data_IF_938970398819
#
_entry.id   IF_938970398819
#
_cell.length_a   1.000
_cell.length_b   1.000
_cell.length_c   1.000
_cell.angle_alpha   90.00
_cell.angle_beta   90.00
_cell.angle_gamma   90.00
#
_symmetry.space_group_name_H-M   'P 1'
#
loop_
_entity.id
_entity.type
_entity.pdbx_description
1 polymer ?
#
# COMPACT_ATOMS: atom_id res chain seq x y z
N UNK A 1 -38.97 -26.70 33.98
CA UNK A 1 -40.29 -26.39 34.26
C UNK A 1 -40.27 -24.82 33.36
N UNK A 2 -40.35 -23.97 32.33
CA UNK A 2 -40.05 -23.12 31.59
C UNK A 2 -39.57 -21.81 32.67
N UNK A 3 -38.16 -22.62 31.23
CA UNK A 3 -37.27 -21.18 30.64
C UNK A 3 -36.58 -21.47 29.60
N UNK A 4 -38.32 -21.47 28.07
CA UNK A 4 -37.98 -21.50 27.33
C UNK A 4 -38.92 -20.54 26.18
N UNK A 5 -38.86 -19.26 26.81
CA UNK A 5 -39.27 -17.95 26.30
C UNK A 5 -38.67 -17.59 25.86
N UNK A 6 -38.49 -17.86 24.12
CA UNK A 6 -37.79 -17.19 23.34
C UNK A 6 -37.87 -15.45 23.21
N UNK A 7 -37.02 -14.69 23.70
CA UNK A 7 -36.86 -13.40 23.82
C UNK A 7 -36.59 -12.80 22.76
N UNK A 8 -37.36 -12.87 21.79
CA UNK A 8 -37.21 -12.19 20.34
C UNK A 8 -36.85 -11.11 20.45
N UNK A 9 -35.69 -10.49 20.90
CA UNK A 9 -34.90 -9.32 20.88
C UNK A 9 -35.10 -8.94 19.34
N UNK A 10 -35.84 -7.25 19.02
CA UNK A 10 -36.03 -6.62 17.75
C UNK A 10 -34.72 -5.89 18.01
N UNK A 11 -34.20 -6.79 16.70
CA UNK A 11 -32.84 -6.88 16.11
C UNK A 11 -32.55 -4.90 16.11
N UNK A 12 -33.04 -4.43 14.99
CA UNK A 12 -32.99 -3.27 15.42
C UNK A 12 -33.87 -2.19 15.73
N UNK A 13 -34.06 -2.68 17.10
CA UNK A 13 -34.20 -1.95 18.15
C UNK A 13 -32.98 -1.28 18.95
N UNK A 14 -32.97 0.26 19.55
CA UNK A 14 -31.82 0.57 19.89
C UNK A 14 -31.43 -0.55 21.28
N UNK A 15 -30.27 -0.25 21.60
CA UNK A 15 -29.70 -1.05 22.75
C UNK A 15 -30.29 -1.30 24.37
N UNK A 16 -30.63 0.38 24.47
CA UNK A 16 -31.40 0.63 25.97
C UNK A 16 -32.70 0.37 25.85
N UNK A 17 -33.70 0.06 24.58
CA UNK A 17 -34.97 0.14 24.81
C UNK A 17 -35.27 -1.30 24.71
N UNK A 18 -34.33 -2.42 23.74
CA UNK A 18 -34.20 -3.99 24.18
C UNK A 18 -34.00 -4.26 25.41
N UNK A 19 -32.80 -3.46 26.46
CA UNK A 19 -33.10 -3.83 27.84
C UNK A 19 -34.31 -2.99 28.59
N UNK A 20 -34.77 -1.83 28.65
CA UNK A 20 -36.05 -1.52 29.01
C UNK A 20 -37.21 -2.75 28.36
N UNK A 21 -37.38 -2.96 27.73
CA UNK A 21 -38.65 -4.28 27.33
C UNK A 21 -38.03 -5.10 27.81
N UNK A 22 -37.14 -5.66 28.65
CA UNK A 22 -36.91 -7.20 29.08
C UNK A 22 -36.97 -6.56 30.13
N UNK A 23 -36.38 -5.49 30.90
CA UNK A 23 -36.46 -5.42 32.94
C UNK A 23 -37.42 -4.20 32.85
N UNK A 24 -37.99 -3.80 32.32
CA UNK A 24 -39.02 -2.78 32.75
C UNK A 24 -38.08 -1.20 32.88
N UNK A 25 -38.98 -0.61 32.71
CA UNK A 25 -38.22 1.21 32.89
C UNK A 25 -37.47 0.85 34.05
N UNK A 26 -37.99 0.97 35.27
CA UNK A 26 -37.61 1.33 36.68
C UNK A 26 -35.83 0.68 37.31
N UNK A 27 -35.87 -0.76 36.39
CA UNK A 27 -34.67 -1.73 36.57
C UNK A 27 -33.60 -1.48 35.23
N UNK A 28 -34.37 -1.12 34.56
CA UNK A 28 -33.67 -1.05 32.95
C UNK A 28 -32.58 0.46 33.57
N UNK A 29 -33.11 1.50 34.44
CA UNK A 29 -32.89 3.08 34.70
C UNK A 29 -31.21 2.47 35.76
N UNK A 30 -32.09 1.63 36.65
CA UNK A 30 -30.84 1.18 37.73
C UNK A 30 -29.99 0.47 37.10
N UNK A 31 -29.90 -0.31 36.15
CA UNK A 31 -29.12 -1.11 35.37
C UNK A 31 -27.86 -0.03 34.39
N UNK A 32 -28.51 0.52 34.02
CA UNK A 32 -27.46 1.82 33.26
C UNK A 32 -26.91 2.65 34.17
N UNK A 33 -27.26 3.30 35.01
CA UNK A 33 -26.99 4.11 36.40
C UNK A 33 -25.51 3.01 37.30
N UNK A 34 -25.99 1.89 37.32
CA UNK A 34 -24.89 0.74 37.62
C UNK A 34 -23.49 0.89 36.69
N UNK A 35 -23.87 1.01 35.34
CA UNK A 35 -22.99 0.68 34.56
C UNK A 35 -21.72 2.00 34.36
N UNK A 36 -22.65 3.12 34.42
CA UNK A 36 -21.63 4.73 34.93
C UNK A 36 -21.11 4.67 36.44
N UNK A 37 -21.84 3.81 37.58
CA UNK A 37 -21.27 3.89 38.95
C UNK A 37 -19.80 2.88 38.99
N UNK A 38 -19.70 2.18 37.75
CA UNK A 38 -18.31 0.97 37.62
C UNK A 38 -17.09 1.55 37.18
N UNK A 39 -17.48 2.96 36.69
CA UNK A 39 -16.28 3.44 36.25
C UNK A 39 -15.54 4.16 37.73
N UNK A 40 -15.89 4.29 38.69
CA UNK A 40 -15.51 5.20 39.84
C UNK A 40 -15.38 4.26 40.81
N UNK A 41 -14.93 2.70 40.25
CA UNK A 41 -14.35 1.98 41.17
C UNK A 41 -13.17 1.56 41.19
N UNK A 42 -12.39 1.40 42.64
CA UNK A 42 -10.81 1.11 42.45
C UNK A 42 -10.10 -0.47 42.32
N UNK A 43 -11.33 -0.90 41.88
CA UNK A 43 -10.59 -3.01 41.44
C UNK A 43 -10.80 -2.57 40.05
N UNK A 44 -11.08 -2.04 39.29
CA UNK A 44 -11.03 -2.05 37.87
C UNK A 44 -9.58 -2.18 37.17
N UNK A 45 -9.40 -3.18 35.68
CA UNK A 45 -8.35 -3.50 35.41
C UNK A 45 -7.28 -2.53 35.04
N UNK A 46 -6.32 -2.15 34.68
CA UNK A 46 -5.52 -1.28 33.80
C UNK A 46 -5.81 -1.78 32.38
N UNK A 47 -5.09 -0.34 31.63
CA UNK A 47 -5.40 -0.80 30.34
C UNK A 47 -4.18 -1.98 29.73
N UNK A 48 -3.33 -2.09 30.14
CA UNK A 48 -2.09 -3.19 30.02
C UNK A 48 -2.80 -4.71 31.02
N UNK A 49 -3.20 -4.46 32.08
CA UNK A 49 -3.95 -5.45 32.51
C UNK A 49 -4.80 -6.11 31.60
N UNK A 50 -5.55 -5.51 30.71
CA UNK A 50 -6.62 -5.87 29.29
C UNK A 50 -5.76 -6.41 28.57
N UNK A 51 -4.81 -6.24 28.20
CA UNK A 51 -4.33 -6.61 27.14
C UNK A 51 -3.25 -8.19 27.03
N UNK A 52 -3.07 -7.82 28.90
CA UNK A 52 -2.12 -9.55 28.86
C UNK A 52 -3.29 -10.37 29.38
N UNK A 53 -4.30 -10.08 29.89
CA UNK A 53 -5.98 -10.97 29.69
C UNK A 53 -6.23 -11.82 28.56
N UNK A 54 -6.00 -10.56 27.46
CA UNK A 54 -6.25 -10.64 26.23
C UNK A 54 -5.51 -12.14 25.19
N UNK A 55 -4.09 -11.35 25.53
CA UNK A 55 -3.19 -12.33 25.24
C UNK A 55 -2.94 -13.61 26.15
N UNK A 56 -3.69 -14.41 26.81
CA UNK A 56 -4.04 -15.44 27.35
C UNK A 56 -5.48 -16.16 26.78
N UNK A 57 -5.84 -15.47 25.88
CA UNK A 57 -7.73 -15.42 25.50
C UNK A 57 -8.31 -15.56 26.95
N UNK A 58 -8.06 -14.87 27.84
CA UNK A 58 -9.21 -14.20 28.66
C UNK A 58 -9.63 -13.03 28.55
N UNK A 59 -10.93 -12.61 29.16
CA UNK A 59 -11.15 -11.23 29.40
C UNK A 59 -11.41 -11.21 30.66
N UNK A 60 -11.27 -9.89 30.91
CA UNK A 60 -11.78 -9.19 32.63
C UNK A 60 -13.19 -9.17 32.28
N UNK A 61 -13.69 -8.94 33.53
CA UNK A 61 -15.36 -9.24 33.49
C UNK A 61 -15.83 -7.88 33.87
N UNK A 62 -15.25 -7.15 34.08
CA UNK A 62 -15.42 -5.17 34.14
C UNK A 62 -15.17 -4.62 32.38
N UNK A 63 -14.47 -5.90 31.85
CA UNK A 63 -14.70 -4.72 29.95
C UNK A 63 -16.07 -3.88 29.29
N UNK A 64 -17.17 -5.18 29.41
CA UNK A 64 -18.57 -4.87 29.48
C UNK A 64 -19.12 -3.53 30.25
N UNK A 65 -18.92 -4.20 31.29
CA UNK A 65 -19.58 -2.76 32.04
C UNK A 65 -18.72 -1.70 31.99
N UNK A 66 -17.31 -1.41 32.24
CA UNK A 66 -17.30 -0.04 31.73
C UNK A 66 -17.08 0.17 30.59
N UNK A 67 -17.31 -0.47 29.16
CA UNK A 67 -18.16 0.30 27.92
C UNK A 67 -19.01 0.60 28.01
N UNK A 68 -20.35 -0.20 28.35
CA UNK A 68 -21.13 0.25 28.76
C UNK A 68 -21.81 1.15 29.44
N UNK A 69 -21.20 2.07 30.45
CA UNK A 69 -20.76 2.96 31.44
C UNK A 69 -20.65 4.31 30.67
N UNK A 70 -19.35 4.24 30.05
CA UNK A 70 -18.57 5.39 28.87
C UNK A 70 -20.31 5.43 28.05
N UNK A 71 -20.68 4.03 27.21
CA UNK A 71 -22.06 4.69 26.49
C UNK A 71 -22.95 5.32 27.18
N UNK A 72 -23.56 4.83 28.26
CA UNK A 72 -24.25 5.22 29.03
C UNK A 72 -24.23 6.82 28.93
N UNK A 73 -22.72 7.64 29.96
CA UNK A 73 -22.71 8.38 29.66
C UNK A 73 -22.89 9.49 28.74
N UNK A 74 -22.17 9.39 27.40
CA UNK A 74 -22.52 9.40 25.92
C UNK A 74 -23.75 9.76 25.32
N UNK A 75 -24.99 8.75 26.12
CA UNK A 75 -26.34 8.48 25.85
C UNK A 75 -26.96 9.70 26.48
N UNK A 76 -26.27 10.18 27.57
CA UNK A 76 -27.12 10.91 28.46
C UNK A 76 -26.73 12.70 28.64
N UNK A 77 -25.77 12.73 27.29
CA UNK A 77 -24.68 14.23 26.92
C UNK A 77 -24.06 14.52 28.07
N UNK A 78 -23.35 13.69 28.76
CA UNK A 78 -22.47 13.21 29.83
C UNK A 78 -21.12 13.30 29.46
N UNK A 79 -19.79 14.13 29.55
CA UNK A 79 -18.79 14.07 28.50
C UNK A 79 -17.44 13.26 29.43
N UNK A 80 -16.89 12.49 28.85
CA UNK A 80 -15.91 11.85 29.87
C UNK A 80 -14.91 12.41 30.30
N UNK A 81 -14.82 13.13 30.03
CA UNK A 81 -13.58 14.28 30.72
C UNK A 81 -13.68 13.56 32.70
N UNK A 82 -14.80 13.51 32.69
CA UNK A 82 -14.69 13.44 34.95
C UNK A 82 -14.07 11.89 35.16
N UNK A 83 -13.83 10.73 33.84
CA UNK A 83 -13.36 9.97 34.46
C UNK A 83 -11.89 9.60 35.32
N UNK A 84 -11.51 8.87 35.82
CA UNK A 84 -10.15 9.23 35.87
C UNK A 84 -9.21 8.42 34.81
N UNK A 85 -8.18 8.68 34.64
CA UNK A 85 -7.44 9.17 32.58
C UNK A 85 -7.00 7.35 32.71
N UNK A 86 -6.46 6.54 33.84
CA UNK A 86 -6.55 5.11 33.79
C UNK A 86 -7.43 4.22 33.27
N UNK A 87 -8.27 4.60 34.10
CA UNK A 87 -10.13 3.75 33.91
C UNK A 87 -10.42 3.85 32.62
N UNK A 88 -10.74 5.50 31.94
CA UNK A 88 -10.24 5.88 30.35
C UNK A 88 -10.30 4.75 29.57
N UNK A 89 -8.78 4.87 29.82
CA UNK A 89 -7.48 4.31 29.09
C UNK A 89 -8.19 2.88 29.06
N UNK A 90 -7.83 2.06 30.38
CA UNK A 90 -8.81 0.99 29.89
C UNK A 90 -10.12 0.46 29.52
N UNK A 91 -11.17 1.25 29.29
CA UNK A 91 -12.46 1.33 29.36
C UNK A 91 -12.38 1.02 27.20
N UNK A 92 -10.98 2.27 26.73
CA UNK A 92 -10.58 2.47 25.74
C UNK A 92 -9.94 0.85 24.64
N UNK A 93 -9.14 0.48 25.90
CA UNK A 93 -8.23 -0.97 25.37
C UNK A 93 -9.11 -1.91 25.67
N UNK A 94 -10.27 -1.34 26.43
CA UNK A 94 -11.06 -2.90 26.44
C UNK A 94 -12.47 -2.88 25.21
N UNK A 95 -13.07 -2.13 24.84
CA UNK A 95 -13.63 -1.52 23.44
C UNK A 95 -12.50 -1.70 22.07
N UNK A 96 -11.92 -1.00 21.86
CA UNK A 96 -10.26 -1.88 20.84
C UNK A 96 -10.90 -3.36 20.36
N UNK A 97 -11.26 -4.03 21.60
CA UNK A 97 -11.05 -5.46 20.99
C UNK A 97 -12.26 -5.97 21.27
N UNK A 98 -13.63 -5.38 21.60
CA UNK A 98 -14.79 -5.88 21.21
C UNK A 98 -15.38 -5.50 20.02
N UNK A 99 -16.50 -6.48 19.50
CA UNK A 99 -17.01 -6.77 18.57
C UNK A 99 -17.51 -5.39 18.04
N UNK A 100 -17.81 -4.02 18.50
CA UNK A 100 -18.59 -3.08 18.40
C UNK A 100 -17.29 -2.21 17.41
N UNK A 101 -15.62 -1.92 17.65
CA UNK A 101 -15.20 -1.55 17.05
C UNK A 101 -14.65 -1.79 15.88
N UNK A 102 -15.20 -2.77 15.42
CA UNK A 102 -15.24 -3.19 13.95
C UNK A 102 -16.05 -2.84 13.19
N UNK A 103 -17.05 -2.05 13.74
CA UNK A 103 -18.26 -1.18 13.24
C UNK A 103 -17.97 -0.50 11.50
N UNK A 104 -18.33 -0.23 10.41
CA UNK A 104 -17.17 0.41 9.51
C UNK A 104 -18.16 2.46 9.70
N UNK A 105 -18.89 2.53 10.73
CA UNK A 105 -19.47 3.85 11.36
C UNK A 105 -18.57 4.51 12.28
N UNK A 106 -18.02 5.88 12.30
CA UNK A 106 -17.58 6.31 13.20
C UNK A 106 -18.30 6.26 14.50
N UNK A 107 -17.52 5.33 15.11
CA UNK A 107 -18.06 5.18 16.18
C UNK A 107 -18.36 6.29 17.62
N UNK A 108 -19.25 7.27 18.01
CA UNK A 108 -19.10 8.27 19.11
C UNK A 108 -18.30 8.42 20.20
N UNK A 109 -18.28 6.92 20.29
CA UNK A 109 -17.40 6.24 21.90
C UNK A 109 -15.87 6.27 21.72
N UNK A 110 -15.49 5.94 20.72
CA UNK A 110 -14.14 6.03 19.94
C UNK A 110 -14.20 7.19 20.42
N UNK A 111 -14.35 8.73 19.53
CA UNK A 111 -14.64 9.97 18.97
C UNK A 111 -13.99 10.57 20.66
N UNK A 112 -15.31 10.18 21.93
CA UNK A 112 -15.13 11.14 22.72
C UNK A 112 -14.18 10.61 23.71
N UNK A 113 -13.70 9.52 23.63
CA UNK A 113 -12.73 8.63 24.37
C UNK A 113 -11.11 9.10 23.64
N UNK A 114 -11.06 9.22 22.48
CA UNK A 114 -9.84 9.46 21.75
C UNK A 114 -9.58 11.45 22.33
N UNK A 115 -10.85 11.91 21.87
CA UNK A 115 -10.30 13.68 22.72
C UNK A 115 -9.86 14.12 23.37
N UNK A 116 -10.28 12.98 24.64
CA UNK A 116 -9.40 13.23 25.93
C UNK A 116 -8.10 12.09 26.21
N UNK A 117 -7.89 11.09 26.08
CA UNK A 117 -6.39 10.37 25.95
C UNK A 117 -5.75 10.78 24.96
N UNK A 118 -5.88 11.12 23.78
CA UNK A 118 -4.88 11.84 23.20
C UNK A 118 -4.46 13.21 22.46
N UNK A 119 -3.68 13.79 23.30
CA UNK A 119 -3.61 15.04 23.13
C UNK A 119 -2.09 15.52 22.69
N UNK A 120 -1.40 14.65 21.99
CA UNK A 120 0.00 14.77 21.63
C UNK A 120 0.40 13.02 21.15
N UNK A 121 1.70 13.12 20.40
CA UNK A 121 2.72 12.07 20.27
C UNK A 121 2.45 11.08 21.06
N UNK A 122 2.97 11.41 22.56
CA UNK A 122 3.39 10.60 23.73
C UNK A 122 2.35 9.65 24.13
N UNK A 123 1.41 10.47 23.84
CA UNK A 123 -0.29 9.56 24.27
C UNK A 123 -0.38 8.30 23.21
N UNK A 124 -0.24 8.63 21.94
CA UNK A 124 -0.80 7.39 21.14
C UNK A 124 0.52 6.43 21.47
N UNK A 125 2.08 7.03 21.10
CA UNK A 125 3.64 6.27 21.65
C UNK A 125 2.71 5.12 23.28
N UNK A 126 2.34 5.94 24.04
CA UNK A 126 2.48 5.17 24.95
C UNK A 126 0.81 3.70 25.02
N UNK A 127 -0.08 4.45 24.30
CA UNK A 127 -0.99 3.22 23.72
C UNK A 127 -0.39 2.30 23.02
N UNK A 128 -0.18 2.37 22.05
CA UNK A 128 0.59 1.52 20.67
C UNK A 128 1.79 0.78 22.03
N UNK A 129 2.42 1.41 22.77
CA UNK A 129 3.34 0.24 23.43
C UNK A 129 2.74 -0.78 24.13
N UNK A 130 1.88 0.14 24.82
CA UNK A 130 1.05 -0.41 26.18
C UNK A 130 0.02 -2.09 25.24
N UNK A 131 -0.42 -1.55 24.10
CA UNK A 131 -1.08 -2.58 23.05
C UNK A 131 -0.61 -3.77 22.45
N UNK A 132 0.64 -3.33 21.89
CA UNK A 132 1.38 -4.57 20.95
C UNK A 132 2.64 -5.11 22.02
N UNK A 133 3.66 -4.15 22.70
CA UNK A 133 4.28 -4.82 23.12
C UNK A 133 4.67 -6.51 23.49
N UNK A 134 2.57 -6.28 24.64
CA UNK A 134 3.02 -7.45 25.33
C UNK A 134 2.89 -8.50 24.03
N UNK A 135 2.20 -8.56 22.35
CA UNK A 135 1.87 -9.19 21.85
C UNK A 135 3.42 -10.01 21.00
N UNK A 136 3.77 -8.92 20.95
CA UNK A 136 5.64 -8.93 20.14
C UNK A 136 6.26 -9.94 21.46
N UNK A 137 6.08 -9.94 22.67
CA UNK A 137 6.98 -10.76 23.96
C UNK A 137 6.43 -11.93 23.82
N UNK A 138 5.14 -12.29 23.00
CA UNK A 138 4.52 -13.69 23.06
C UNK A 138 4.37 -14.14 21.57
N UNK A 139 5.32 -13.36 20.42
CA UNK A 139 4.80 -13.83 19.23
C UNK A 139 3.96 -14.14 18.58
N UNK A 140 3.00 -13.13 18.86
CA UNK A 140 1.50 -12.98 18.57
C UNK A 140 1.48 -12.79 16.65
N UNK A 141 0.55 -13.53 15.74
CA UNK A 141 0.42 -13.47 14.49
C UNK A 141 0.03 -12.20 14.35
N UNK A 142 -1.48 -11.70 14.91
CA UNK A 142 -1.90 -10.68 14.25
C UNK A 142 -2.42 -9.66 15.81
N UNK A 143 -1.16 -8.57 16.27
CA UNK A 143 -0.89 -7.90 16.85
C UNK A 143 -2.42 -7.11 16.45
N UNK A 144 -3.12 -6.23 17.70
CA UNK A 144 -4.87 -5.83 17.33
C UNK A 144 -4.55 -4.73 16.66
N UNK A 145 -3.71 -3.86 17.07
CA UNK A 145 -3.69 -2.44 17.66
C UNK A 145 -1.97 -1.89 15.94
N UNK A 146 -1.53 -3.27 15.58
CA UNK A 146 -0.87 -2.87 14.87
C UNK A 146 -1.47 -2.33 13.12
N UNK A 147 -2.65 -3.13 12.39
CA UNK A 147 -2.67 -2.35 11.25
C UNK A 147 -2.84 -1.32 11.41
N UNK A 148 -3.69 -0.57 12.70
CA UNK A 148 -3.93 1.16 12.75
C UNK A 148 -2.71 1.93 12.93
N UNK A 149 -1.59 1.23 13.71
CA UNK A 149 -0.60 1.85 13.28
C UNK A 149 0.23 2.03 11.67
N UNK A 150 -0.15 0.95 11.23
CA UNK A 150 0.46 1.02 9.51
C UNK A 150 -0.50 1.69 9.09
N UNK A 151 -1.62 1.76 9.21
CA UNK A 151 -2.48 2.61 8.36
C UNK A 151 -3.08 4.16 8.38
N UNK A 152 -2.72 4.87 9.91
CA UNK A 152 -3.34 6.65 9.83
C UNK A 152 -2.06 6.92 9.69
N UNK A 153 -2.68 8.34 8.68
CA UNK A 153 -1.38 9.01 8.11
C UNK A 153 -0.65 9.77 8.62
N UNK A 154 -1.79 10.51 9.99
CA UNK A 154 -0.89 11.43 11.63
C UNK A 154 -0.35 10.61 11.88
N UNK A 155 0.04 8.79 12.45
CA UNK A 155 0.46 8.39 12.91
C UNK A 155 1.89 7.87 12.39
N UNK A 156 1.92 8.02 10.47
CA UNK A 156 3.00 8.07 10.03
C UNK A 156 4.37 8.03 10.44
N UNK A 157 4.74 9.17 10.92
CA UNK A 157 5.90 9.09 11.97
C UNK A 157 6.56 8.17 13.19
N UNK A 158 5.21 8.70 14.50
CA UNK A 158 5.07 7.41 15.20
C UNK A 158 5.80 5.93 14.91
N UNK A 159 4.74 5.54 13.90
CA UNK A 159 4.70 4.17 12.85
C UNK A 159 5.99 3.68 12.38
N UNK A 160 6.50 4.77 11.78
CA UNK A 160 8.08 3.93 11.09
C UNK A 160 9.03 4.36 12.26
N UNK A 161 9.19 5.20 13.27
CA UNK A 161 10.06 5.24 14.60
C UNK A 161 9.86 3.90 15.48
N UNK A 162 8.67 3.57 15.59
CA UNK A 162 8.39 2.10 16.57
C UNK A 162 8.40 0.80 15.65
N UNK A 163 8.55 1.14 14.65
CA UNK A 163 8.82 0.02 13.50
C UNK A 163 10.00 -0.50 13.54
N UNK A 164 11.13 0.62 13.42
CA UNK A 164 12.57 0.30 13.79
C UNK A 164 13.25 0.19 14.67
N UNK A 165 12.77 0.61 15.76
CA UNK A 165 12.89 -0.15 17.18
C UNK A 165 12.57 -1.12 17.22
N UNK A 166 11.33 -1.82 17.21
CA UNK A 166 10.83 -3.16 17.69
C UNK A 166 11.46 -4.15 16.57
N UNK A 167 11.66 -3.88 15.25
CA UNK A 167 12.75 -4.60 14.41
C UNK A 167 14.07 -4.60 14.50
N UNK A 168 14.60 -3.67 15.89
CA UNK A 168 16.29 -3.71 16.28
C UNK A 168 15.77 -4.86 17.80
N UNK A 169 14.50 -4.62 18.26
CA UNK A 169 14.29 -5.05 19.43
C UNK A 169 13.90 -7.04 19.66
N UNK A 170 12.92 -6.83 18.95
CA UNK A 170 12.14 -7.90 18.42
C UNK A 170 13.01 -8.88 17.44
N UNK A 171 14.00 -10.42 18.08
CA UNK A 171 14.64 -10.98 17.28
C UNK A 171 13.71 -12.22 16.50
N UNK A 172 12.49 -12.70 17.41
CA UNK A 172 12.21 -13.77 17.15
C UNK A 172 10.57 -13.35 16.55
N UNK A 173 10.09 -12.20 15.66
CA UNK A 173 9.16 -11.79 15.25
C UNK A 173 8.64 -12.66 13.47
N UNK A 174 7.06 -13.49 13.94
CA UNK A 174 7.02 -14.38 13.26
C UNK A 174 6.56 -13.59 11.58
N UNK A 175 6.21 -14.57 10.52
CA UNK A 175 6.24 -13.60 9.71
C UNK A 175 5.00 -13.19 8.89
N UNK A 176 4.01 -12.76 9.45
CA UNK A 176 2.61 -11.89 9.40
C UNK A 176 3.29 -10.77 10.21
N UNK A 177 3.85 -10.37 11.52
CA UNK A 177 4.51 -9.19 11.71
C UNK A 177 5.27 -8.50 10.75
N UNK A 178 6.58 -9.14 10.65
CA UNK A 178 7.57 -8.90 10.44
C UNK A 178 7.82 -7.93 8.88
N UNK A 179 6.68 -8.43 7.56
CA UNK A 179 6.79 -7.82 6.47
C UNK A 179 5.63 -6.29 6.97
N UNK A 180 4.91 -6.09 7.67
CA UNK A 180 3.78 -5.22 8.59
C UNK A 180 5.03 -3.98 9.19
N UNK A 181 5.78 -4.40 9.86
CA UNK A 181 7.03 -3.04 10.77
C UNK A 181 7.89 -3.41 9.54
N UNK A 182 8.69 -3.98 8.70
CA UNK A 182 9.77 -3.19 7.42
C UNK A 182 8.44 -2.56 6.40
N UNK A 183 7.40 -2.88 6.20
CA UNK A 183 6.38 -2.05 5.58
C UNK A 183 6.32 -0.55 5.87
N UNK A 184 6.20 -0.38 6.90
CA UNK A 184 5.89 0.93 7.57
C UNK A 184 7.31 1.56 8.17
N UNK A 185 8.88 1.17 8.25
CA UNK A 185 9.81 1.63 8.26
C UNK A 185 10.23 1.95 6.43
N UNK A 186 9.94 0.86 5.62
CA UNK A 186 10.17 1.32 4.69
C UNK A 186 9.31 2.45 3.89
N UNK A 187 8.42 3.33 4.60
CA UNK A 187 7.60 4.29 4.14
C UNK A 187 7.61 5.42 4.65
N UNK A 188 8.28 5.36 6.11
CA UNK A 188 8.15 6.56 6.86
C UNK A 188 9.54 6.58 7.56
N UNK A 189 10.35 5.46 7.95
CA UNK A 189 11.52 6.31 8.35
C UNK A 189 12.94 6.41 7.59
N UNK A 190 13.85 7.42 8.27
CA UNK A 190 15.19 7.51 6.85
C UNK A 190 15.67 6.49 6.42
N UNK A 191 15.62 6.37 4.61
CA UNK A 191 15.97 5.55 4.19
C UNK A 191 17.42 4.87 4.74
N UNK A 192 18.54 5.40 5.03
CA UNK A 192 19.53 5.18 5.56
C UNK A 192 19.60 4.49 6.43
N UNK A 193 18.51 4.40 7.88
CA UNK A 193 18.54 3.98 8.80
C UNK A 193 18.12 2.54 8.50
N UNK A 194 16.83 2.54 7.21
CA UNK A 194 16.43 1.77 7.16
C UNK A 194 17.37 0.69 6.52
N UNK A 195 18.65 0.82 5.44
CA UNK A 195 19.89 0.21 4.91
C UNK A 195 20.27 -0.19 6.41
N UNK A 196 21.27 0.22 6.98
CA UNK A 196 21.74 -0.13 8.06
C UNK A 196 21.06 -1.46 9.07
N UNK A 197 19.71 -1.11 9.30
CA UNK A 197 19.45 -2.46 9.99
C UNK A 197 19.04 -3.35 8.50
N UNK A 198 18.99 -3.90 7.45
CA UNK A 198 18.99 -4.53 6.54
C UNK A 198 20.41 -4.83 6.81
N UNK A 199 21.62 -4.02 6.47
CA UNK A 199 22.94 -4.83 6.72
C UNK A 199 23.08 -5.59 8.39
N UNK A 200 23.06 -4.64 9.31
CA UNK A 200 22.60 -5.03 10.78
C UNK A 200 22.29 -6.89 10.41
N UNK A 201 20.83 -6.99 9.86
CA UNK A 201 20.24 -8.45 9.76
C UNK A 201 21.10 -9.36 9.05
N UNK A 202 21.69 -8.84 8.05
CA UNK A 202 23.04 -9.66 7.20
C UNK A 202 23.78 -10.21 7.75
N UNK A 203 24.35 -9.91 8.88
CA UNK A 203 25.16 -10.14 10.12
C UNK A 203 24.53 -11.19 10.85
N UNK A 204 23.34 -10.80 11.38
CA UNK A 204 22.78 -12.12 12.18
C UNK A 204 22.87 -13.21 11.90
N UNK A 205 22.77 -14.34 13.00
CA UNK A 205 22.94 -15.95 12.60
C UNK A 205 22.16 -16.41 11.78
N UNK A 206 22.02 -17.43 10.80
CA UNK A 206 21.20 -17.85 9.79
C UNK A 206 20.03 -17.55 10.01
N UNK A 207 19.34 -17.23 9.42
CA UNK A 207 17.36 -16.69 9.30
C UNK A 207 16.84 -17.96 8.65
N UNK A 208 15.74 -18.15 8.62
CA UNK A 208 15.17 -19.51 8.09
C UNK A 208 14.92 -18.46 6.45
N UNK A 209 14.62 -18.91 5.30
CA UNK A 209 14.38 -19.15 3.80
C UNK A 209 13.74 -17.73 3.61
N UNK A 210 12.35 -17.51 4.57
CA UNK A 210 11.33 -17.09 3.92
C UNK A 210 11.63 -15.37 4.91
N UNK A 211 12.15 -15.13 6.31
CA UNK A 211 12.79 -14.38 6.35
C UNK A 211 14.04 -13.72 5.68
N UNK A 212 14.83 -14.22 5.26
CA UNK A 212 15.69 -14.17 4.64
C UNK A 212 15.31 -13.50 3.26
N UNK A 213 14.53 -14.29 2.56
CA UNK A 213 13.90 -13.53 0.99
C UNK A 213 13.17 -12.10 1.73
N UNK A 214 12.56 -11.77 3.06
CA UNK A 214 11.68 -10.81 3.07
C UNK A 214 12.46 -9.64 3.39
N UNK A 215 14.23 -9.86 4.14
CA UNK A 215 14.83 -8.61 4.24
C UNK A 215 15.68 -8.45 3.26
N UNK A 216 16.14 -9.65 2.08
CA UNK A 216 16.10 -9.22 1.07
C UNK A 216 15.59 -8.36 -0.03
N UNK A 217 13.85 -8.52 -0.10
CA UNK A 217 13.37 -7.65 -0.15
C UNK A 217 13.12 -5.65 0.46
N UNK A 218 13.02 -5.56 1.41
CA UNK A 218 13.98 -4.81 2.07
C UNK A 218 15.09 -3.68 1.40
N UNK A 219 16.26 -4.99 1.37
CA UNK A 219 17.60 -4.58 0.84
C UNK A 219 17.23 -4.18 -0.78
N UNK A 220 16.33 -4.35 -1.48
CA UNK A 220 16.07 -4.18 -2.63
C UNK A 220 15.62 -2.91 -2.94
N UNK A 221 14.98 -2.51 -1.87
CA UNK A 221 14.04 -0.97 -2.33
C UNK A 221 15.04 0.11 -1.60
N UNK A 222 15.90 -0.03 -0.37
CA UNK A 222 17.15 1.03 -0.03
C UNK A 222 18.11 1.00 -0.48
N UNK A 223 18.77 -0.54 -0.91
CA UNK A 223 20.28 -0.69 -1.01
C UNK A 223 20.47 -1.62 -2.47
N UNK A 224 19.74 -1.38 -3.47
CA UNK A 224 19.83 -2.29 -4.33
C UNK A 224 21.52 -2.66 -5.41
N UNK A 225 21.91 -1.39 -5.31
CA UNK A 225 23.06 -1.85 -6.20
C UNK A 225 24.04 -2.78 -5.84
N UNK A 226 24.04 -2.41 -4.10
CA UNK A 226 25.64 -3.40 -3.48
C UNK A 226 24.85 -5.06 -3.33
N UNK A 227 23.08 -4.93 -3.25
CA UNK A 227 22.53 -5.88 -3.09
C UNK A 227 22.29 -6.64 -4.49
N UNK A 228 22.47 -6.30 -5.32
CA UNK A 228 21.98 -6.75 -6.63
C UNK A 228 22.42 -8.32 -7.34
N UNK A 229 22.87 -8.82 -6.64
CA UNK A 229 24.04 -10.35 -7.00
C UNK A 229 22.91 -11.02 -6.18
N UNK A 230 22.88 -10.46 -4.95
CA UNK A 230 22.35 -11.60 -3.86
C UNK A 230 20.77 -11.60 -4.38
N UNK A 231 20.39 -10.76 -4.82
CA UNK A 231 18.93 -10.31 -5.05
C UNK A 231 18.45 -11.39 -6.41
N UNK A 232 19.41 -11.32 -7.57
CA UNK A 232 19.88 -12.14 -8.12
C UNK A 232 19.85 -13.84 -8.67
N UNK A 233 20.45 -14.08 -7.41
CA UNK A 233 20.68 -15.32 -7.09
C UNK A 233 19.71 -16.08 -6.12
N UNK A 234 18.92 -15.35 -5.29
CA UNK A 234 17.39 -15.51 -4.75
C UNK A 234 16.38 -15.20 -5.97
N UNK A 235 16.26 -14.80 -6.42
CA UNK A 235 15.29 -14.66 -7.75
C UNK A 235 15.58 -15.97 -8.35
N UNK A 236 16.76 -16.38 -9.01
CA UNK A 236 16.77 -17.63 -9.80
C UNK A 236 16.30 -18.56 -9.06
N UNK A 237 16.65 -19.17 -7.40
CA UNK A 237 16.45 -20.24 -6.77
C UNK A 237 15.19 -20.39 -6.14
N UNK A 238 14.55 -19.17 -6.00
CA UNK A 238 13.22 -18.89 -5.39
C UNK A 238 11.99 -17.98 -6.43
N UNK A 239 11.45 -18.70 -7.62
CA UNK A 239 10.60 -17.56 -7.82
C UNK A 239 9.27 -16.71 -7.85
N UNK A 240 9.17 -17.31 -6.39
CA UNK A 240 8.10 -17.09 -5.24
C UNK A 240 8.69 -15.51 -4.91
N UNK A 241 10.01 -15.00 -4.63
CA UNK A 241 10.42 -13.97 -4.54
C UNK A 241 9.41 -12.29 -5.14
N UNK A 242 9.27 -12.77 -6.02
CA UNK A 242 8.55 -11.59 -7.01
C UNK A 242 7.39 -11.53 -5.93
N UNK A 243 6.39 -12.20 -5.46
CA UNK A 243 5.51 -11.79 -4.54
C UNK A 243 5.40 -10.82 -3.68
N UNK A 244 7.04 -11.10 -2.73
CA UNK A 244 7.09 -10.33 -2.32
C UNK A 244 7.02 -8.59 -2.45
N UNK A 245 8.41 -8.73 -3.48
CA UNK A 245 9.01 -7.09 -4.38
C UNK A 245 7.47 -6.61 -5.00
N UNK A 246 6.55 -7.36 -5.56
CA UNK A 246 5.63 -6.83 -5.77
C UNK A 246 4.68 -6.01 -4.54
N UNK A 247 4.37 -6.47 -3.68
CA UNK A 247 3.50 -6.51 -2.41
C UNK A 247 4.23 -4.67 -1.74
N UNK A 248 5.69 -4.97 -1.74
CA UNK A 248 6.57 -3.70 -1.56
C UNK A 248 6.01 -2.39 -2.54
N UNK A 249 5.93 -3.01 -3.86
CA UNK A 249 5.78 -1.77 -4.98
C UNK A 249 4.32 -1.25 -5.17
N UNK A 250 3.27 -2.15 -4.69
CA UNK A 250 1.88 -2.25 -5.69
C UNK A 250 1.05 -1.54 -3.89
N UNK A 251 1.60 -2.03 -2.89
CA UNK A 251 1.03 -1.66 -1.24
C UNK A 251 0.11 -0.83 -1.40
N UNK A 252 -1.53 -1.00 -1.23
CA UNK A 252 -2.26 -0.40 -0.46
C UNK A 252 -2.88 0.98 -1.43
N UNK A 253 -2.20 1.75 -1.89
CA UNK A 253 -2.56 3.34 -2.16
C UNK A 253 -2.31 3.14 -3.55
N UNK A 254 -2.22 2.21 -4.64
CA UNK A 254 -1.65 2.19 -5.91
C UNK A 254 -0.27 1.81 -5.69
N UNK A 255 0.07 1.54 -7.34
CA UNK A 255 1.41 1.33 -7.79
C UNK A 255 2.60 2.40 -7.51
N UNK A 256 3.59 2.20 -6.61
CA UNK A 256 4.68 2.72 -6.65
C UNK A 256 5.87 2.87 -7.63
N UNK A 257 5.84 2.82 -8.76
CA UNK A 257 6.71 2.45 -9.38
C UNK A 257 7.81 4.23 -9.92
N UNK A 258 7.39 5.15 -9.40
CA UNK A 258 7.68 6.07 -9.49
C UNK A 258 8.43 6.34 -8.61
N UNK A 259 8.65 5.83 -7.52
CA UNK A 259 9.87 5.91 -6.74
C UNK A 259 10.82 4.78 -6.38
N UNK A 260 11.00 3.79 -8.03
CA UNK A 260 12.12 3.43 -8.77
C UNK A 260 12.86 3.82 -9.32
N UNK A 261 13.89 3.26 -10.18
CA UNK A 261 15.01 3.33 -10.96
C UNK A 261 14.78 2.96 -12.08
N UNK A 262 14.97 3.07 -13.21
CA UNK A 262 14.44 2.15 -14.62
C UNK A 262 15.73 1.07 -13.98
N UNK A 263 16.22 0.69 -13.92
CA UNK A 263 17.57 -0.07 -13.33
C UNK A 263 16.81 -1.23 -12.56
N UNK A 264 15.67 -0.92 -11.48
CA UNK A 264 15.13 -1.49 -10.30
C UNK A 264 13.98 -2.55 -11.38
N UNK A 265 13.51 -1.62 -12.46
CA UNK A 265 12.03 -2.61 -12.91
C UNK A 265 12.79 -2.70 -14.09
N UNK A 266 13.98 -2.90 -14.59
CA UNK A 266 14.68 -3.80 -15.48
C UNK A 266 14.95 -5.15 -14.58
N UNK A 267 15.63 -5.24 -13.82
CA UNK A 267 16.06 -6.55 -12.59
C UNK A 267 14.78 -7.67 -12.63
N UNK A 268 13.50 -6.99 -12.52
CA UNK A 268 12.00 -7.53 -12.14
C UNK A 268 11.99 -7.93 -13.25
N UNK A 269 11.86 -7.40 -14.65
CA UNK A 269 11.62 -8.09 -16.18
C UNK A 269 12.53 -9.07 -16.47
N UNK A 270 13.70 -9.14 -15.93
CA UNK A 270 15.13 -10.14 -16.45
C UNK A 270 15.16 -10.75 -15.65
N UNK A 271 14.81 -10.50 -14.68
CA UNK A 271 15.12 -12.06 -13.51
C UNK A 271 13.68 -12.98 -13.43
N UNK A 272 12.51 -12.35 -13.55
CA UNK A 272 10.98 -13.39 -13.13
C UNK A 272 10.78 -13.41 -14.83
N UNK A 273 10.94 -12.86 -16.17
CA UNK A 273 10.15 -13.19 -16.48
C UNK A 273 10.32 -14.21 -17.87
N UNK A 274 11.25 -14.98 -17.42
CA UNK A 274 11.69 -16.54 -17.68
C UNK A 274 10.82 -17.42 -17.02
N UNK A 275 11.11 -17.36 -15.64
CA UNK A 275 10.53 -17.96 -14.97
C UNK A 275 8.96 -18.09 -14.81
N UNK A 276 8.52 -16.57 -15.15
CA UNK A 276 6.84 -16.32 -15.32
C UNK A 276 6.33 -15.96 -16.84
N UNK A 277 6.58 -16.81 -17.49
CA UNK A 277 6.12 -16.75 -19.21
C UNK A 277 4.56 -15.68 -19.13
N UNK A 278 5.11 -15.00 -19.71
CA UNK A 278 3.47 -14.43 -20.36
C UNK A 278 2.20 -14.96 -20.69
N UNK A 279 1.26 -14.83 -19.77
CA UNK A 279 -0.34 -16.10 -19.98
C UNK A 279 -1.60 -14.99 -20.00
N UNK A 280 -2.27 -15.33 -20.50
CA UNK A 280 -3.36 -14.59 -20.64
C UNK A 280 -4.40 -14.87 -19.28
N UNK A 281 -5.12 -13.86 -19.00
CA UNK A 281 -6.07 -14.08 -17.41
C UNK A 281 -6.88 -15.33 -17.81
N UNK A 282 -6.91 -16.36 -16.85
CA UNK A 282 -7.78 -17.53 -17.09
C UNK A 282 -9.02 -17.21 -17.29
N UNK A 283 -10.13 -17.87 -18.26
CA UNK A 283 -11.02 -17.69 -18.32
C UNK A 283 -12.28 -18.34 -17.63
N UNK A 284 -13.01 -17.62 -16.27
CA UNK A 284 -13.36 -17.92 -15.09
C UNK A 284 -13.33 -17.37 -14.05
N UNK A 285 -13.79 -17.71 -12.69
CA UNK A 285 -13.29 -17.33 -11.61
C UNK A 285 -12.17 -18.53 -11.15
N UNK A 286 -11.18 -17.40 -10.93
CA UNK A 286 -9.64 -18.12 -10.02
C UNK A 286 -10.15 -17.61 -8.60
N UNK A 287 -9.37 -17.94 -7.70
CA UNK A 287 -9.11 -17.62 -6.72
C UNK A 287 -7.91 -17.45 -6.07
N UNK A 288 -7.38 -16.99 -5.58
CA UNK A 288 -5.69 -16.06 -5.03
C UNK A 288 -5.67 -15.44 -5.81
N UNK A 289 -4.26 -14.77 -5.68
CA UNK A 289 -3.74 -13.88 -6.29
C UNK A 289 -1.96 -13.76 -6.62
N UNK A 290 -1.58 -15.01 -6.14
CA UNK A 290 -0.06 -15.71 -6.83
C UNK A 290 -0.28 -16.54 -7.70
N UNK A 291 -0.53 -16.41 -8.82
CA UNK A 291 -0.96 -17.42 -9.52
C UNK A 291 -0.27 -16.34 -11.16
N UNK A 292 0.05 -17.55 -12.36
CA UNK A 292 0.98 -17.05 -13.27
C UNK A 292 0.62 -16.12 -14.09
N UNK A 293 -0.53 -15.82 -14.03
CA UNK A 293 -1.45 -14.94 -14.76
C UNK A 293 -1.19 -13.15 -13.91
N UNK A 294 -1.62 -13.24 -12.86
CA UNK A 294 -1.22 -12.23 -11.55
C UNK A 294 0.33 -11.61 -11.77
N UNK A 295 1.37 -12.95 -11.80
CA UNK A 295 2.58 -12.47 -11.94
C UNK A 295 3.15 -11.85 -13.91
N UNK A 296 2.25 -12.48 -14.80
CA UNK A 296 1.97 -12.28 -16.08
C UNK A 296 1.53 -10.10 -16.66
N UNK A 297 0.22 -10.21 -15.51
CA UNK A 297 0.20 -8.83 -15.33
C UNK A 297 0.92 -7.60 -14.21
N UNK A 298 1.72 -8.35 -13.15
CA UNK A 298 2.70 -7.33 -12.92
C UNK A 298 4.08 -7.23 -13.60
N UNK A 299 4.44 -8.22 -14.36
CA UNK A 299 5.79 -7.75 -15.53
C UNK A 299 4.77 -7.09 -16.33
N UNK A 300 4.12 -6.82 -16.61
CA UNK A 300 3.26 -6.11 -17.61
C UNK A 300 3.28 -4.80 -17.03
N UNK A 301 2.60 -4.77 -16.06
CA UNK A 301 2.53 -3.39 -15.11
C UNK A 301 3.85 -2.32 -15.49
N UNK A 302 5.39 -3.57 -14.71
CA UNK A 302 6.65 -3.22 -14.86
C UNK A 302 6.82 -2.62 -16.25
N UNK A 303 6.82 -3.07 -17.54
CA UNK A 303 7.28 -3.08 -18.60
C UNK A 303 6.51 -1.47 -18.83
N UNK A 304 5.51 -1.17 -18.92
CA UNK A 304 4.52 -0.40 -18.70
C UNK A 304 5.22 1.03 -18.14
N UNK A 305 5.66 0.69 -16.93
CA UNK A 305 5.94 1.79 -16.01
C UNK A 305 7.60 2.49 -16.51
N UNK A 306 8.07 1.58 -17.37
CA UNK A 306 9.13 1.61 -17.62
C UNK A 306 9.07 2.50 -19.05
N UNK A 307 7.93 2.18 -19.60
CA UNK A 307 7.46 2.93 -20.91
C UNK A 307 7.13 4.30 -20.98
N UNK A 308 6.16 4.37 -20.26
CA UNK A 308 5.59 5.83 -19.44
C UNK A 308 6.57 7.06 -19.27
N UNK A 309 8.46 6.81 -18.68
CA UNK A 309 8.92 7.43 -18.63
C UNK A 309 9.89 7.96 -19.79
N UNK A 310 9.93 9.46 -20.08
CA UNK A 310 10.45 10.14 -21.10
C UNK A 310 11.38 10.26 -21.23
N UNK A 311 12.74 9.38 -20.39
CA UNK A 311 13.95 9.91 -20.64
C UNK A 311 14.93 8.59 -21.14
N UNK A 312 15.96 8.84 -21.36
CA UNK A 312 17.07 8.25 -22.28
C UNK A 312 17.73 7.02 -22.07
N UNK A 313 17.05 6.35 -20.17
CA UNK A 313 17.89 5.68 -19.58
C UNK A 313 16.81 4.27 -19.66
N UNK A 314 15.17 5.03 -19.87
CA UNK A 314 14.39 4.11 -19.98
C UNK A 314 14.50 3.53 -21.57
N UNK A 315 14.48 4.55 -22.38
CA UNK A 315 15.03 3.54 -23.94
C UNK A 315 16.11 2.35 -24.10
N UNK A 316 17.19 2.90 -23.30
CA UNK A 316 18.46 2.04 -23.28
C UNK A 316 17.91 0.51 -22.49
N UNK A 317 17.27 1.02 -21.41
CA UNK A 317 16.34 -0.65 -21.38
C UNK A 317 15.56 -1.38 -21.45
N UNK A 318 14.59 -0.63 -22.08
CA UNK A 318 13.71 -1.52 -23.00
C UNK A 318 14.66 -2.07 -24.15
N UNK A 319 15.44 -1.05 -25.28
CA UNK A 319 16.37 -2.07 -25.40
C UNK A 319 17.43 -3.63 -25.73
N UNK A 320 17.70 -3.61 -24.10
CA UNK A 320 18.42 -4.05 -23.61
C UNK A 320 17.19 -5.55 -23.43
N UNK A 321 16.12 -5.03 -22.81
CA UNK A 321 15.32 -5.98 -22.26
C UNK A 321 14.69 -6.60 -24.05
N UNK A 322 14.84 -6.34 -25.04
CA UNK A 322 14.25 -6.73 -26.09
C UNK A 322 15.17 -7.46 -26.87
N UNK A 323 16.71 -7.41 -26.38
CA UNK A 323 18.03 -8.67 -26.26
C UNK A 323 17.79 -9.53 -25.67
N UNK A 324 17.39 -9.11 -24.55
CA UNK A 324 18.63 -9.95 -23.73
C UNK A 324 17.02 -10.84 -23.03
N UNK A 325 15.48 -10.45 -23.18
CA UNK A 325 14.59 -11.00 -22.24
C UNK A 325 13.91 -12.11 -22.95
N UNK A 326 12.87 -13.26 -22.11
CA UNK A 326 12.40 -13.91 -22.62
C UNK A 326 11.46 -13.95 -23.29
N UNK A 327 11.10 -14.98 -24.51
CA UNK A 327 10.27 -14.53 -25.95
C UNK A 327 9.24 -13.90 -25.67
N UNK A 328 8.27 -14.78 -24.36
CA UNK A 328 6.86 -14.41 -24.63
C UNK A 328 6.85 -13.15 -24.06
N UNK A 329 7.66 -12.41 -24.27
CA UNK A 329 7.87 -10.77 -23.75
C UNK A 329 7.86 -9.81 -24.76
N UNK A 330 8.53 -10.47 -25.74
CA UNK A 330 9.21 -9.80 -27.14
C UNK A 330 7.96 -8.49 -27.37
N UNK A 331 7.52 -8.94 -27.67
CA UNK A 331 6.56 -7.93 -28.47
C UNK A 331 5.66 -7.05 -27.73
N UNK A 332 5.39 -7.21 -26.47
CA UNK A 332 5.00 -6.27 -25.52
C UNK A 332 6.24 -5.31 -25.23
N UNK A 333 7.46 -5.69 -25.09
CA UNK A 333 8.71 -4.55 -25.11
C UNK A 333 9.00 -3.64 -26.36
N UNK A 334 8.60 -4.25 -27.24
CA UNK A 334 8.75 -4.04 -28.74
C UNK A 334 7.66 -2.58 -29.07
N UNK A 335 6.29 -3.08 -28.49
CA UNK A 335 5.21 -2.09 -28.61
C UNK A 335 5.48 -0.99 -27.70
N UNK A 336 5.98 -1.55 -25.77
CA UNK A 336 6.24 -0.25 -24.92
C UNK A 336 7.77 0.54 -25.65
N UNK A 337 8.59 0.32 -26.11
CA UNK A 337 9.74 0.99 -26.84
C UNK A 337 9.06 1.97 -27.85
N UNK A 338 8.10 1.78 -28.91
CA UNK A 338 7.48 2.82 -29.37
C UNK A 338 6.33 3.65 -28.84
N UNK A 339 6.26 3.15 -27.73
CA UNK A 339 4.99 4.28 -26.97
C UNK A 339 6.27 4.83 -26.36
N UNK A 340 7.32 4.48 -25.92
CA UNK A 340 8.47 5.19 -24.62
C UNK A 340 9.10 6.13 -26.29
N UNK A 341 9.49 5.86 -27.18
CA UNK A 341 9.77 6.69 -27.98
C UNK A 341 8.86 8.08 -29.19
N UNK A 342 7.61 7.43 -28.61
CA UNK A 342 6.48 8.44 -28.70
C UNK A 342 6.43 9.51 -27.95
N UNK A 343 6.45 9.45 -26.82
CA UNK A 343 6.01 10.14 -25.47
C UNK A 343 7.27 10.62 -25.16
N UNK A 344 8.65 10.51 -25.33
CA UNK A 344 9.88 11.08 -24.92
C UNK A 344 9.90 12.39 -26.38
N UNK A 345 9.40 12.30 -27.80
CA UNK A 345 9.49 13.02 -28.59
C UNK A 345 8.45 14.31 -28.24
N UNK A 346 7.32 13.74 -27.78
CA UNK A 346 6.43 14.47 -27.47
C UNK A 346 6.66 15.35 -25.73
N UNK A 347 7.48 14.97 -25.28
CA UNK A 347 7.79 15.56 -24.15
C UNK A 347 9.22 16.25 -24.34
N UNK A 348 10.33 16.23 -25.17
CA UNK A 348 11.61 16.79 -25.88
C UNK A 348 10.92 17.90 -26.77
N UNK A 349 9.58 17.78 -27.32
CA UNK A 349 9.57 18.99 -28.16
C UNK A 349 9.64 20.54 -27.35
N UNK A 350 9.78 20.89 -28.12
CA UNK A 350 9.77 22.87 -27.65
C UNK A 350 8.82 22.79 -29.28
N UNK A 351 7.96 23.99 -28.49
CA UNK A 351 7.13 24.90 -30.05
C UNK A 351 7.93 25.86 -30.20
N UNK A 352 8.34 25.81 -31.93
CA UNK A 352 9.09 26.84 -32.42
C UNK A 352 8.74 28.42 -32.21
N UNK A 353 9.74 29.21 -31.93
CA UNK A 353 9.39 30.44 -31.38
C UNK A 353 8.46 31.31 -32.49
N UNK A 354 7.96 32.15 -31.84
CA UNK A 354 7.37 33.20 -33.35
C UNK A 354 8.22 33.81 -34.43
N UNK A 355 9.84 33.89 -33.89
CA UNK A 355 10.51 34.57 -34.71
C UNK A 355 11.11 33.37 -35.17
N UNK A 356 10.99 32.00 -35.16
CA UNK A 356 11.50 30.78 -36.17
C UNK A 356 10.54 30.63 -37.09
N UNK A 357 9.51 30.79 -36.27
CA UNK A 357 7.99 30.44 -37.45
C UNK A 357 7.83 31.49 -38.80
N UNK A 358 8.74 32.46 -37.60
CA UNK A 358 8.62 34.66 -38.97
C UNK A 358 9.64 34.00 -39.81
N UNK A 359 11.13 33.58 -39.59
CA UNK A 359 11.85 33.10 -40.43
C UNK A 359 11.49 31.89 -41.64
N UNK A 360 10.96 30.70 -40.74
CA UNK A 360 10.71 30.06 -42.13
C UNK A 360 9.25 30.08 -43.20
N UNK A 361 8.58 31.23 -42.56
CA UNK A 361 7.47 31.83 -43.29
C UNK A 361 7.53 32.95 -44.07
N UNK A 362 9.37 33.15 -44.33
CA UNK A 362 10.09 34.38 -45.27
C UNK A 362 10.85 33.77 -46.19
N UNK A 363 11.28 32.30 -46.32
CA UNK A 363 11.60 32.12 -47.58
C UNK A 363 12.97 31.74 -46.69
N UNK A 364 14.00 32.31 -45.94
CA UNK A 364 15.04 32.17 -45.08
C UNK A 364 15.83 30.83 -45.40
N UNK A 365 16.94 30.78 -45.34
CA UNK A 365 18.01 29.48 -45.59
C UNK A 365 17.97 28.68 -44.17
N UNK A 366 17.34 27.28 -43.86
CA UNK A 366 17.36 26.68 -42.89
C UNK A 366 18.78 27.25 -41.96
N UNK A 367 18.47 27.65 -40.97
CA UNK A 367 20.09 27.59 -39.70
C UNK A 367 20.68 26.18 -39.06
N UNK A 368 19.57 25.27 -38.79
CA UNK A 368 19.79 24.18 -38.32
C UNK A 368 19.98 22.62 -39.26
N UNK A 369 20.23 21.30 -38.64
CA UNK A 369 19.98 20.35 -39.39
C UNK A 369 18.14 20.20 -39.32
N UNK A 370 17.91 20.44 -37.82
CA UNK A 370 15.93 19.90 -38.10
C UNK A 370 15.34 20.87 -38.97
N UNK A 371 15.92 21.98 -39.01
CA UNK A 371 15.18 23.22 -40.25
C UNK A 371 15.34 22.27 -41.58
N UNK A 372 16.52 21.83 -42.05
CA UNK A 372 16.52 21.22 -43.00
C UNK A 372 15.56 20.32 -43.21
N UNK A 373 15.43 19.42 -42.12
CA UNK A 373 14.67 18.32 -42.18
C UNK A 373 13.10 18.55 -42.45
N UNK A 374 13.11 19.41 -42.04
CA UNK A 374 11.40 19.99 -42.19
C UNK A 374 11.20 20.65 -43.42
N UNK A 375 12.37 21.40 -43.49
CA UNK A 375 12.05 22.07 -45.42
C UNK A 375 11.99 20.48 -46.32
N UNK A 376 13.03 20.03 -46.27
CA UNK A 376 13.03 18.46 -47.20
C UNK A 376 11.81 18.25 -47.15
N UNK A 377 11.31 17.68 -45.96
CA UNK A 377 10.02 16.99 -45.91
C UNK A 377 8.50 18.31 -46.49
N UNK A 378 8.70 19.00 -46.12
CA UNK A 378 7.70 19.63 -46.94
C UNK A 378 8.21 20.09 -48.43
N UNK A 379 9.05 20.01 -48.91
CA UNK A 379 9.34 20.03 -50.03
C UNK A 379 9.25 18.46 -50.99
N UNK A 380 9.53 17.67 -50.52
CA UNK A 380 9.13 16.48 -51.05
C UNK A 380 7.41 16.35 -51.00
N UNK A 381 6.95 16.89 -50.36
CA UNK A 381 5.15 16.51 -50.12
C UNK A 381 4.56 17.68 -51.43
N UNK A 382 5.36 18.46 -51.34
CA UNK A 382 5.10 19.65 -52.10
C UNK A 382 5.53 18.86 -54.11
N UNK A 383 6.43 18.04 -54.26
CA UNK A 383 6.83 17.25 -55.14
C UNK A 383 5.94 16.47 -55.31
N UNK A 384 4.92 15.70 -54.06
CA UNK A 384 4.27 14.42 -54.34
C UNK A 384 2.84 15.03 -55.10
N UNK A 385 2.55 16.00 -54.17
CA UNK A 385 1.19 16.70 -54.72
C UNK A 385 1.35 17.26 -56.08
N UNK A 386 2.68 17.73 -56.38
CA UNK A 386 2.94 18.10 -57.85
C UNK A 386 3.02 17.25 -58.78
N UNK A 387 3.04 15.76 -58.28
CA UNK A 387 3.58 14.25 -59.49
C UNK A 387 2.06 13.78 -59.28
N UNK A 388 1.46 13.59 -58.04
CA UNK A 388 0.11 13.46 -58.01
C UNK A 388 -1.16 14.28 -58.95
N UNK A 389 -1.05 15.66 -59.02
CA UNK A 389 -1.52 16.44 -59.66
C UNK A 389 -1.14 17.11 -61.09
N UNK A 390 -0.09 16.42 -61.80
CA UNK A 390 0.90 16.98 -62.47
C UNK A 390 -0.21 16.36 -64.31
N UNK A 391 -0.54 16.83 -65.12
CA UNK A 391 -1.60 16.88 -66.65
C UNK A 391 -0.50 15.74 -67.22
N UNK A 392 0.33 15.17 -66.86
CA UNK A 392 0.63 14.21 -67.40
C UNK A 392 0.82 12.96 -67.40
N UNK A 393 -0.71 12.39 -66.48
CA UNK A 393 -1.44 11.19 -66.69
C UNK A 393 -2.65 11.19 -68.10
N UNK A 394 -1.58 11.54 -68.79
CA UNK A 394 -2.70 11.12 -70.40
C UNK A 394 -2.15 9.86 -70.53
N UNK A 395 -2.94 8.94 -69.82
CA UNK A 395 -3.21 7.84 -71.21
C UNK A 395 -4.42 8.36 -72.24
N UNK A 396 -4.34 8.88 -72.41
CA UNK A 396 -5.22 8.60 -74.08
C UNK A 396 -5.78 7.86 -74.82
N UNK A 397 -7.57 7.61 -74.92
CA UNK A 397 -7.41 6.60 -75.61
C UNK A 397 -7.90 6.86 -77.10
N UNK A 398 -6.77 5.94 -77.24
CA UNK A 398 -6.65 5.97 -79.25
C UNK A 398 -6.31 4.46 -79.65
N UNK A 399 -6.59 3.63 -80.57
CA UNK A 399 -7.77 3.27 -81.21
C UNK A 399 -8.11 2.40 -81.51
N UNK A 400 -8.96 1.18 -82.34
CA UNK A 400 -10.20 1.79 -82.79
C UNK A 400 -11.18 0.21 -82.60
N UNK A 401 -11.98 0.02 -82.93
CA UNK A 401 -12.87 -0.84 -84.23
C UNK A 401 -14.01 0.11 -85.08
#
# INVERSE_FOLDING_TARGET
MALDAQFHFEADAAPYDRLRAFLGDELAERVMSGFVAVLARDDLPSASGIVEARCKSECCVAEAPMICGVMEMIRRGIGVDGIERDTLAAAYMAWQRGPESESAEPSPIASEMETVLFRGDADWEDFFRTSIEPQLDRNRDHPDDLPRLAGEPCLSGLSGRLSMEWLRSYHTLNLHVQPQLQACSLRTAPREEVRQLVEDFGERARPDQATRLLWLSAGYVVDFENRRQELALAAAEHPGLIWILRDRIVSGNGQRFDRLSVDHLEFIVRSFGEQWPNVPRPTGVTTGDCNPSDASDFIRDVVHAIASRPDAEATVALRRMIADCAPTYAEILKHALVLQLKGRRDFDYSAPAIAELRAVMNEVLPESVDDMRAWFAARLDDFLERIRGSATNMREAYWHD
#
